data_IF_391182102209
#
_entry.id   IF_391182102209
#
_cell.length_a   1.000
_cell.length_b   1.000
_cell.length_c   1.000
_cell.angle_alpha   90.00
_cell.angle_beta   90.00
_cell.angle_gamma   90.00
#
_symmetry.space_group_name_H-M   'P 1'
#
loop_
_entity.id
_entity.type
_entity.pdbx_description
1 polymer ?
#
# COMPACT_ATOMS: atom_id res chain seq x y z
N UNK A 1 -17.94 -18.25 -7.98
CA UNK A 1 -18.55 -17.59 -6.86
C UNK A 1 -19.58 -16.78 -7.01
N UNK A 2 -20.73 -16.69 -6.15
CA UNK A 2 -21.85 -15.58 -6.35
C UNK A 2 -21.19 -14.03 -6.41
N UNK A 3 -21.61 -12.83 -6.86
CA UNK A 3 -20.76 -11.78 -7.08
C UNK A 3 -20.70 -10.98 -5.81
N UNK A 4 -22.00 -11.28 -4.97
CA UNK A 4 -22.01 -10.73 -3.92
C UNK A 4 -21.18 -11.05 -2.94
N UNK A 5 -21.19 -12.50 -2.63
CA UNK A 5 -20.09 -12.85 -1.83
C UNK A 5 -18.63 -12.46 -1.95
N UNK A 6 -18.22 -11.99 -3.14
CA UNK A 6 -17.07 -11.51 -3.41
C UNK A 6 -16.75 -10.09 -3.18
N UNK A 7 -18.29 -9.20 -3.02
CA UNK A 7 -18.15 -7.69 -2.49
C UNK A 7 -17.69 -7.87 -1.15
N UNK A 8 -18.74 -8.72 -0.33
CA UNK A 8 -18.34 -8.54 1.29
C UNK A 8 -17.13 -9.22 1.54
N UNK A 9 -16.23 -10.00 0.94
CA UNK A 9 -15.11 -10.76 0.99
C UNK A 9 -14.26 -9.74 1.02
N UNK A 10 -14.13 -8.81 -0.05
CA UNK A 10 -13.27 -7.43 -0.04
C UNK A 10 -13.75 -6.29 0.62
N UNK A 11 -14.70 -6.33 1.34
CA UNK A 11 -15.03 -5.36 2.53
C UNK A 11 -14.49 -6.28 3.85
N UNK A 12 -14.73 -7.21 4.56
CA UNK A 12 -14.24 -7.87 5.41
C UNK A 12 -12.50 -7.38 5.31
N UNK A 13 -11.92 -7.38 3.90
CA UNK A 13 -10.62 -7.65 3.70
C UNK A 13 -9.96 -6.14 4.34
N UNK A 14 -11.18 -5.32 3.43
CA UNK A 14 -10.45 -4.12 3.24
C UNK A 14 -10.28 -3.29 5.00
N UNK A 15 -11.33 -4.06 5.66
CA UNK A 15 -11.70 -3.42 6.86
C UNK A 15 -10.66 -3.89 7.79
N UNK A 16 -10.11 -5.09 7.58
CA UNK A 16 -8.92 -5.90 8.86
C UNK A 16 -7.62 -4.79 8.22
N UNK A 17 -7.51 -4.16 7.03
CA UNK A 17 -6.43 -3.42 6.57
C UNK A 17 -6.80 -2.07 7.63
N UNK A 18 -7.25 -1.73 7.71
CA UNK A 18 -8.28 -0.14 8.46
C UNK A 18 -8.09 -0.80 9.64
N UNK A 19 -8.36 -1.24 10.67
CA UNK A 19 -8.37 -2.04 12.17
C UNK A 19 -6.86 -2.05 12.26
N UNK A 20 -5.91 -2.63 11.69
CA UNK A 20 -4.40 -2.53 11.91
C UNK A 20 -3.72 -1.44 11.93
N UNK A 21 -4.09 -0.32 10.75
CA UNK A 21 -3.84 1.01 11.03
C UNK A 21 -4.42 1.58 11.86
N UNK A 22 -5.52 1.62 12.52
CA UNK A 22 -5.92 2.60 13.69
C UNK A 22 -5.29 2.19 14.83
N UNK A 23 -5.10 0.83 14.24
CA UNK A 23 -4.42 0.18 16.44
C UNK A 23 -3.04 0.53 16.21
N UNK A 24 -2.33 0.62 15.00
CA UNK A 24 -0.64 1.06 15.08
C UNK A 24 -1.11 2.59 15.11
N UNK A 25 -1.71 2.93 14.87
CA UNK A 25 -1.56 4.95 15.04
C UNK A 25 -2.35 5.37 16.28
N UNK A 26 -3.25 4.16 17.12
CA UNK A 26 -3.61 4.84 18.26
C UNK A 26 -2.49 3.99 19.38
N UNK A 27 -1.56 2.81 18.97
CA UNK A 27 -0.49 2.50 19.86
C UNK A 27 0.83 3.59 19.72
N UNK A 28 1.12 3.91 18.46
CA UNK A 28 2.03 5.29 18.23
C UNK A 28 1.85 6.31 19.27
N UNK A 29 0.75 6.40 18.75
CA UNK A 29 0.07 7.62 20.21
C UNK A 29 0.21 7.76 21.03
N UNK A 30 -0.31 6.81 21.54
CA UNK A 30 0.09 6.48 23.49
C UNK A 30 1.65 6.00 23.75
N UNK A 31 2.46 5.65 22.52
CA UNK A 31 3.75 5.97 23.08
C UNK A 31 4.92 7.23 22.96
N UNK A 32 4.09 8.03 21.90
CA UNK A 32 4.28 9.22 21.96
C UNK A 32 3.98 10.43 22.57
N UNK A 33 3.30 9.93 23.43
CA UNK A 33 2.27 11.05 24.68
C UNK A 33 2.82 10.62 25.88
N UNK A 34 3.83 9.12 26.04
CA UNK A 34 5.17 8.86 27.35
C UNK A 34 3.59 8.28 27.97
N UNK A 35 2.58 7.95 27.59
CA UNK A 35 1.68 6.90 28.65
C UNK A 35 2.08 5.50 28.51
N UNK A 36 2.85 5.43 28.00
CA UNK A 36 2.94 3.79 27.31
C UNK A 36 4.24 2.91 28.13
N UNK A 37 4.48 2.25 29.35
CA UNK A 37 4.84 1.94 29.86
C UNK A 37 5.84 1.26 29.93
N UNK A 38 6.03 0.12 28.52
CA UNK A 38 6.72 -0.77 28.41
C UNK A 38 7.77 0.45 26.61
N UNK A 39 7.43 1.93 26.46
CA UNK A 39 8.27 2.27 25.49
C UNK A 39 9.23 3.03 26.15
N UNK A 40 10.56 2.92 25.53
CA UNK A 40 11.50 3.33 26.04
C UNK A 40 12.08 4.95 25.41
N UNK A 41 10.66 4.97 24.21
CA UNK A 41 10.88 6.28 23.74
C UNK A 41 9.94 6.52 23.84
N UNK A 42 9.72 8.20 23.78
CA UNK A 42 8.57 9.33 23.91
C UNK A 42 8.76 10.70 23.14
N UNK A 43 7.49 11.04 22.97
CA UNK A 43 7.71 12.39 22.64
C UNK A 43 8.16 12.33 20.83
N UNK A 44 8.36 13.75 20.37
CA UNK A 44 8.37 13.83 18.76
C UNK A 44 9.98 14.48 18.60
N UNK A 45 10.69 14.82 19.35
CA UNK A 45 12.29 15.13 19.73
C UNK A 45 13.21 14.66 18.36
N UNK A 46 12.51 13.19 18.10
CA UNK A 46 13.00 12.29 16.60
C UNK A 46 13.03 13.17 15.37
N UNK A 47 11.89 13.87 15.04
CA UNK A 47 12.11 14.38 13.85
C UNK A 47 13.06 15.15 14.02
N UNK A 48 14.15 15.76 14.57
CA UNK A 48 15.07 16.74 14.65
C UNK A 48 16.14 16.66 15.14
N UNK A 49 16.45 15.97 16.07
CA UNK A 49 17.78 15.21 16.81
C UNK A 49 18.27 14.41 15.88
N UNK A 50 18.19 14.20 14.63
CA UNK A 50 18.91 13.73 13.81
C UNK A 50 19.45 14.15 12.34
N UNK A 51 20.05 15.36 12.76
CA UNK A 51 20.51 16.22 11.64
C UNK A 51 19.34 17.58 11.08
N UNK A 52 18.51 17.75 11.93
CA UNK A 52 17.05 18.61 11.66
C UNK A 52 15.77 17.54 10.75
N UNK A 53 15.02 18.77 10.09
CA UNK A 53 13.87 17.98 9.79
C UNK A 53 14.37 17.53 8.48
N UNK A 54 15.13 18.41 7.67
CA UNK A 54 15.82 17.75 6.28
C UNK A 54 17.24 17.62 6.39
N UNK A 55 17.77 16.03 6.64
CA UNK A 55 18.57 15.88 6.76
C UNK A 55 19.69 15.70 5.82
N UNK A 56 18.95 15.34 4.32
CA UNK A 56 19.62 14.69 2.83
C UNK A 56 19.29 15.89 2.18
N UNK A 57 18.81 17.37 2.98
CA UNK A 57 18.72 18.42 1.66
C UNK A 57 17.46 18.30 0.98
N UNK A 58 17.57 19.68 0.27
CA UNK A 58 15.97 19.40 -0.46
C UNK A 58 16.02 18.32 -1.84
N UNK A 59 16.88 17.97 -2.13
CA UNK A 59 16.91 17.22 -3.34
C UNK A 59 16.63 15.74 -3.04
N UNK A 60 16.49 15.55 -1.49
CA UNK A 60 16.04 14.35 -1.58
C UNK A 60 14.77 13.72 -1.09
N UNK A 61 13.80 15.56 -0.80
CA UNK A 61 12.54 15.46 -0.60
C UNK A 61 11.63 15.36 -1.90
N UNK A 62 12.41 16.02 -3.45
CA UNK A 62 12.29 15.88 -4.24
C UNK A 62 12.40 14.36 -5.08
N UNK A 63 13.25 14.04 -4.72
CA UNK A 63 13.45 12.56 -4.83
C UNK A 63 12.27 11.54 -4.13
N UNK A 64 11.95 11.54 -2.88
CA UNK A 64 10.95 10.97 -2.13
C UNK A 64 9.44 11.03 -3.08
N UNK A 65 9.22 12.42 -3.21
CA UNK A 65 8.18 13.01 -3.53
C UNK A 65 7.87 12.13 -4.84
N UNK A 66 8.87 12.00 -5.75
CA UNK A 66 8.90 11.28 -7.21
C UNK A 66 8.51 9.39 -6.34
N UNK A 67 9.34 9.52 -5.79
CA UNK A 67 8.81 7.98 -5.36
C UNK A 67 7.09 7.36 -4.74
N UNK A 68 6.72 8.62 -3.93
CA UNK A 68 5.61 8.50 -3.47
C UNK A 68 4.61 8.77 -4.36
N UNK A 69 4.91 8.86 -5.42
CA UNK A 69 4.18 9.60 -6.67
C UNK A 69 3.70 8.35 -7.58
N UNK A 70 4.90 7.61 -7.70
CA UNK A 70 4.75 6.33 -7.72
C UNK A 70 3.99 5.07 -7.40
N UNK A 71 4.32 5.33 -6.29
CA UNK A 71 3.54 4.50 -5.41
C UNK A 71 2.14 4.70 -4.93
N UNK A 72 1.46 5.70 -5.31
CA UNK A 72 -0.24 5.97 -5.31
C UNK A 72 -0.45 5.84 -6.16
N UNK A 73 0.48 5.43 -7.06
CA UNK A 73 -0.66 4.92 -8.97
C UNK A 73 -1.51 4.13 -8.64
N UNK A 74 -2.86 3.91 -9.14
CA UNK A 74 -3.87 3.16 -8.62
C UNK A 74 -5.41 3.76 -8.04
N UNK A 75 -5.03 4.83 -7.16
CA UNK A 75 -6.28 5.43 -7.23
C UNK A 75 -7.26 5.54 -7.76
N UNK A 76 -6.82 6.27 -8.90
CA UNK A 76 -7.43 6.29 -10.15
C UNK A 76 -9.10 5.08 -10.22
N UNK A 77 -8.51 3.68 -10.23
CA UNK A 77 -9.82 2.90 -10.62
C UNK A 77 -11.06 2.95 -9.89
N UNK A 78 -10.99 3.90 -8.92
CA UNK A 78 -12.45 4.56 -8.26
C UNK A 78 -12.90 5.50 -8.95
N UNK A 79 -12.38 6.32 -9.33
CA UNK A 79 -12.81 7.54 -10.57
C UNK A 79 -13.09 6.70 -11.60
N UNK A 80 -12.57 5.55 -11.97
CA UNK A 80 -13.09 4.87 -13.54
C UNK A 80 -14.53 4.27 -12.86
N UNK A 81 -14.39 3.51 -11.88
CA UNK A 81 -16.01 3.14 -11.14
C UNK A 81 -16.99 4.28 -10.93
N UNK A 82 -16.77 4.89 -10.26
CA UNK A 82 -17.39 6.32 -10.02
C UNK A 82 -18.05 6.60 -12.22
N UNK A 83 -17.20 6.94 -12.83
CA UNK A 83 -17.99 7.34 -14.10
C UNK A 83 -18.58 5.94 -14.78
N UNK A 84 -18.75 4.72 -14.23
CA UNK A 84 -19.69 4.34 -15.00
C UNK A 84 -21.00 4.19 -14.00
N UNK A 85 -21.74 5.21 -13.16
CA UNK A 85 -22.20 5.25 -12.44
C UNK A 85 -23.51 6.37 -12.88
N UNK A 86 -24.40 6.42 -12.69
CA UNK A 86 -25.73 7.13 -13.02
C UNK A 86 -25.91 8.16 -12.96
N UNK A 87 -25.27 9.24 -12.31
CA UNK A 87 -24.61 10.43 -12.18
C UNK A 87 -23.01 10.68 -12.21
N UNK A 88 -22.31 10.49 -13.37
CA UNK A 88 -21.04 10.27 -12.40
C UNK A 88 -20.16 11.66 -12.43
N UNK A 89 -20.94 13.13 -12.45
CA UNK A 89 -19.82 14.17 -12.41
C UNK A 89 -20.04 14.65 -10.89
N UNK A 90 -21.26 14.35 -10.34
CA UNK A 90 -21.09 14.55 -8.72
C UNK A 90 -20.69 13.30 -7.71
N UNK A 91 -20.44 11.95 -8.77
CA UNK A 91 -20.29 10.45 -8.15
C UNK A 91 -18.31 10.95 -7.93
N UNK A 92 -18.28 11.15 -9.17
CA UNK A 92 -16.35 11.16 -9.34
C UNK A 92 -16.03 12.03 -8.11
N UNK A 93 -16.44 13.37 -7.98
CA UNK A 93 -15.99 14.32 -7.25
C UNK A 93 -15.96 13.94 -5.79
N UNK A 94 -16.90 13.38 -5.49
CA UNK A 94 -17.63 12.99 -4.07
C UNK A 94 -16.38 11.93 -3.68
N UNK A 95 -16.38 10.61 -4.51
CA UNK A 95 -15.97 9.50 -4.50
C UNK A 95 -14.38 9.56 -4.33
N UNK A 96 -13.45 10.71 -5.25
CA UNK A 96 -12.23 10.97 -5.27
C UNK A 96 -11.84 12.03 -4.16
N UNK A 97 -12.41 12.83 -3.56
CA UNK A 97 -12.32 13.45 -2.26
C UNK A 97 -12.45 12.79 -0.70
N UNK A 98 -13.03 12.05 -0.74
CA UNK A 98 -13.20 11.05 -0.17
C UNK A 98 -12.25 10.25 0.29
N UNK A 99 -11.90 9.38 -0.99
CA UNK A 99 -10.30 8.51 -0.73
C UNK A 99 -9.21 9.58 -0.39
N UNK A 100 -9.19 10.35 -1.04
CA UNK A 100 -8.11 10.92 -1.04
C UNK A 100 -7.93 11.65 0.71
N UNK A 101 -8.88 12.05 1.35
CA UNK A 101 -8.68 12.36 2.62
C UNK A 101 -8.27 11.12 3.70
N UNK A 102 -9.02 10.50 3.32
CA UNK A 102 -9.06 8.92 4.10
C UNK A 102 -7.45 8.31 4.16
N UNK A 103 -6.77 8.34 2.44
CA UNK A 103 -5.35 8.06 2.44
C UNK A 103 -4.25 8.74 3.29
N UNK A 104 -4.62 10.26 3.25
CA UNK A 104 -4.05 11.10 3.80
C UNK A 104 -3.96 11.06 4.89
N UNK A 105 -4.88 11.25 5.49
CA UNK A 105 -4.88 10.76 7.54
C UNK A 105 -4.65 9.53 7.80
N UNK A 106 -4.72 8.47 6.81
CA UNK A 106 -4.00 7.78 7.85
C UNK A 106 -2.77 7.30 7.03
N UNK A 107 -2.09 7.90 5.97
CA UNK A 107 -0.68 7.78 5.49
C UNK A 107 0.29 8.85 6.50
N UNK A 108 -0.36 9.42 6.24
CA UNK A 108 0.44 11.05 7.16
C UNK A 108 -0.01 10.80 8.82
N UNK A 109 -0.50 10.55 9.29
CA UNK A 109 -0.97 9.95 10.92
C UNK A 109 0.52 8.68 11.15
N UNK A 110 0.00 7.75 10.16
CA UNK A 110 1.51 6.58 10.31
C UNK A 110 2.80 7.11 9.81
N UNK A 111 3.08 7.94 9.02
CA UNK A 111 4.13 8.10 8.90
C UNK A 111 4.78 8.82 10.23
N UNK A 112 3.97 9.75 10.56
CA UNK A 112 4.20 10.65 11.38
C UNK A 112 4.35 10.18 13.09
N UNK A 113 3.83 8.95 13.10
CA UNK A 113 4.17 7.79 14.34
C UNK A 113 5.50 7.34 14.04
N UNK A 114 6.14 6.85 13.14
CA UNK A 114 7.14 6.16 12.81
C UNK A 114 8.24 7.11 13.10
N UNK A 115 8.45 8.12 12.31
CA UNK A 115 9.18 9.31 12.27
C UNK A 115 9.53 10.04 13.75
N UNK A 116 8.52 10.13 14.63
CA UNK A 116 8.72 10.64 15.92
C UNK A 116 8.82 9.66 16.84
N UNK A 117 8.31 8.18 16.64
CA UNK A 117 9.52 7.16 17.54
C UNK A 117 10.78 6.27 16.96
N UNK A 118 10.77 6.27 15.86
CA UNK A 118 12.33 5.78 15.10
C UNK A 118 13.30 6.82 14.78
N UNK A 119 14.41 7.21 15.08
CA UNK A 119 15.52 7.53 14.44
C UNK A 119 15.55 7.34 12.58
N UNK A 120 15.35 8.08 11.52
CA UNK A 120 15.55 7.89 10.33
C UNK A 120 16.90 7.30 9.53
N UNK A 121 17.62 7.38 10.65
CA UNK A 121 19.36 6.54 10.61
C UNK A 121 19.40 5.35 11.08
N UNK A 122 18.53 4.60 11.46
CA UNK A 122 18.32 3.19 12.50
C UNK A 122 19.36 2.55 11.33
N UNK A 123 19.79 1.77 12.06
CA UNK A 123 20.59 0.77 11.17
C UNK A 123 19.90 -0.50 10.67
N UNK A 124 19.25 -1.42 9.60
CA UNK A 124 18.36 -2.09 9.34
C UNK A 124 16.46 -1.76 9.37
N UNK A 125 16.57 -0.56 9.26
CA UNK A 125 15.16 0.10 9.33
C UNK A 125 14.91 -0.78 7.49
N UNK A 126 15.63 -0.25 6.51
CA UNK A 126 15.25 -0.51 5.01
C UNK A 126 14.99 -2.03 4.93
N UNK A 127 15.72 -2.94 5.71
CA UNK A 127 15.71 -4.46 5.46
C UNK A 127 14.16 -4.88 6.27
N UNK A 128 14.24 -4.54 7.60
CA UNK A 128 12.89 -5.01 8.68
C UNK A 128 11.65 -4.34 8.40
N UNK A 129 11.68 -3.11 8.01
CA UNK A 129 10.42 -2.57 7.88
C UNK A 129 9.74 -1.46 8.97
N UNK A 130 9.44 -0.15 8.48
CA UNK A 130 9.78 0.59 9.56
C UNK A 130 8.27 0.77 10.51
N UNK A 131 7.14 0.03 10.19
CA UNK A 131 6.40 -0.26 10.75
C UNK A 131 6.27 -1.18 11.73
N UNK A 132 7.07 -2.16 11.35
CA UNK A 132 8.42 -3.56 12.00
C UNK A 132 8.50 -2.93 12.65
N UNK A 133 9.29 -2.12 12.83
CA UNK A 133 10.72 -1.86 13.98
C UNK A 133 9.93 -1.04 14.83
N UNK A 134 8.72 -0.20 14.43
CA UNK A 134 8.17 0.66 15.53
C UNK A 134 7.32 -0.51 16.65
N UNK A 135 6.76 -1.33 15.93
CA UNK A 135 6.22 -2.42 17.45
C UNK A 135 7.07 -3.12 17.61
N UNK A 136 8.47 -3.81 17.37
CA UNK A 136 9.55 -4.20 18.09
C UNK A 136 9.87 -3.09 18.89
N UNK A 137 10.09 -2.10 19.09
CA UNK A 137 10.42 -1.07 20.10
C UNK A 137 9.70 -0.99 20.89
N UNK A 138 7.94 -0.87 20.27
CA UNK A 138 6.98 -1.00 21.32
C UNK A 138 6.91 -2.32 22.53
N UNK A 139 7.71 -3.02 22.34
CA UNK A 139 7.82 -4.73 22.82
C UNK A 139 6.57 -5.42 22.53
N UNK A 140 5.71 -5.21 21.57
CA UNK A 140 4.91 -6.00 20.95
C UNK A 140 5.44 -7.35 20.79
N UNK A 141 5.00 -8.16 21.52
CA UNK A 141 5.17 -9.86 21.20
C UNK A 141 4.89 -10.15 19.44
N UNK A 142 5.41 -11.18 18.77
CA UNK A 142 5.27 -11.44 17.60
C UNK A 142 4.95 -10.30 16.74
N UNK A 143 5.57 -8.90 16.26
CA UNK A 143 5.44 -7.94 15.81
C UNK A 143 5.88 -8.55 14.73
N UNK A 144 6.87 -9.12 14.15
CA UNK A 144 7.55 -9.77 12.97
C UNK A 144 5.95 -10.47 12.15
N UNK A 145 5.42 -11.21 12.99
CA UNK A 145 4.26 -12.35 12.29
C UNK A 145 2.94 -11.61 12.11
N UNK A 146 3.00 -10.72 12.88
CA UNK A 146 1.56 -9.65 12.88
C UNK A 146 1.91 -8.59 11.42
N UNK A 147 2.68 -8.26 11.21
CA UNK A 147 2.84 -7.12 10.14
C UNK A 147 3.40 -8.38 8.68
N UNK A 148 4.02 -9.20 9.31
CA UNK A 148 3.63 -10.43 8.05
C UNK A 148 2.73 -10.51 7.73
N UNK A 149 1.73 -10.98 8.26
CA UNK A 149 0.38 -10.93 7.91
C UNK A 149 -0.47 -9.92 7.43
N UNK A 150 -0.34 -8.87 8.10
CA UNK A 150 -1.09 -7.95 7.57
C UNK A 150 -0.78 -7.54 6.13
N UNK A 151 -0.03 -7.23 6.03
CA UNK A 151 1.23 -7.17 4.72
C UNK A 151 0.63 -8.03 3.52
N UNK A 152 0.95 -9.08 3.84
CA UNK A 152 0.37 -10.91 3.08
C UNK A 152 -1.41 -10.48 2.58
N UNK A 153 -2.01 -9.94 3.48
CA UNK A 153 -3.21 -10.08 3.67
C UNK A 153 -3.80 -8.30 2.80
N UNK A 154 -3.13 -7.44 3.03
CA UNK A 154 -3.08 -6.09 2.37
C UNK A 154 -2.90 -6.64 0.74
N UNK A 155 -1.73 -6.90 0.09
CA UNK A 155 -1.40 -7.23 -0.77
C UNK A 155 -2.28 -8.25 -1.67
N UNK A 156 -2.52 -9.06 -1.09
CA UNK A 156 -3.52 -10.31 -1.65
C UNK A 156 -4.79 -9.61 -2.14
N UNK A 157 -5.08 -8.43 -1.33
CA UNK A 157 -6.80 -8.32 -1.40
C UNK A 157 -6.44 -6.72 -2.46
N UNK A 158 -5.34 -6.06 -2.92
CA UNK A 158 -4.87 -5.44 -3.83
C UNK A 158 -4.55 -6.11 -4.87
N UNK A 159 -3.99 -7.11 -5.19
CA UNK A 159 -3.63 -8.11 -5.83
C UNK A 159 -4.75 -7.81 -6.77
N UNK A 160 -5.95 -8.94 -6.28
CA UNK A 160 -7.20 -9.48 -6.22
C UNK A 160 -8.19 -8.50 -7.02
N UNK A 161 -7.82 -7.12 -6.40
CA UNK A 161 -8.86 -6.00 -7.54
C UNK A 161 -7.71 -5.24 -8.84
N UNK A 162 -6.65 -5.66 -8.31
CA UNK A 162 -5.71 -5.19 -9.36
C UNK A 162 -5.97 -6.16 -10.74
N UNK A 163 -5.60 -7.46 -10.67
CA UNK A 163 -6.40 -8.29 -11.53
C UNK A 163 -7.19 -8.31 -11.80
N UNK A 164 -8.82 -8.27 -11.11
CA UNK A 164 -9.90 -7.98 -12.11
C UNK A 164 -10.01 -6.52 -12.69
N UNK A 165 -8.81 -5.71 -12.19
CA UNK A 165 -9.20 -4.08 -13.04
C UNK A 165 -8.61 -4.79 -14.68
N UNK A 166 -7.17 -5.11 -14.46
CA UNK A 166 -6.48 -5.22 -15.65
C UNK A 166 -7.13 -6.08 -16.67
N UNK A 167 -7.56 -7.27 -15.96
CA UNK A 167 -8.63 -8.04 -16.90
C UNK A 167 -9.76 -7.30 -17.74
N UNK A 168 -10.68 -6.24 -17.39
CA UNK A 168 -11.47 -5.66 -17.59
C UNK A 168 -11.14 -5.03 -18.74
N UNK A 169 -9.68 -3.87 -18.75
CA UNK A 169 -8.86 -3.03 -19.40
C UNK A 169 -8.39 -4.04 -21.07
N UNK A 170 -7.81 -5.32 -20.44
CA UNK A 170 -7.29 -5.69 -21.69
C UNK A 170 -8.34 -6.73 -22.42
N UNK A 171 -9.42 -6.85 -21.49
CA UNK A 171 -11.19 -6.92 -22.58
C UNK A 171 -11.20 -6.52 -23.11
N UNK A 172 -11.31 -4.91 -22.68
CA UNK A 172 -11.96 -4.08 -23.58
C UNK A 172 -10.85 -3.47 -24.94
N UNK A 173 -10.04 -4.06 -24.75
CA UNK A 173 -8.98 -3.34 -25.63
C UNK A 173 -8.68 -4.81 -26.77
N UNK A 174 -9.02 -5.36 -26.29
CA UNK A 174 -9.34 -6.55 -27.46
C UNK A 174 -9.85 -6.87 -28.65
N UNK A 175 -10.95 -6.32 -28.04
CA UNK A 175 -12.36 -5.64 -28.45
C UNK A 175 -12.42 -4.75 -29.57
N UNK A 176 -11.21 -3.93 -29.32
CA UNK A 176 -10.82 -2.33 -30.33
C UNK A 176 -9.89 -2.94 -30.81
N UNK A 177 -9.24 -3.96 -30.36
CA UNK A 177 -7.89 -4.35 -31.96
C UNK A 177 -6.51 -4.03 -31.51
N UNK A 178 -6.85 -2.96 -30.51
CA UNK A 178 -5.53 -2.66 -29.80
C UNK A 178 -4.76 -3.12 -28.76
N UNK A 179 -5.06 -4.68 -28.45
CA UNK A 179 -4.40 -5.64 -27.96
C UNK A 179 -4.85 -6.65 -28.93
N UNK A 180 -3.46 -7.87 -28.49
CA UNK A 180 -3.79 -9.38 -28.78
C UNK A 180 -4.65 -9.96 -28.88
N UNK A 181 -5.65 -10.81 -29.73
CA UNK A 181 -6.68 -11.55 -29.54
C UNK A 181 -6.56 -12.44 -28.77
N UNK A 182 -5.56 -12.81 -28.44
CA UNK A 182 -5.03 -13.50 -27.46
C UNK A 182 -5.16 -13.03 -26.23
N UNK A 183 -5.29 -11.84 -25.55
CA UNK A 183 -5.47 -11.83 -24.13
C UNK A 183 -7.30 -11.42 -24.11
N UNK A 184 -8.24 -11.41 -25.15
CA UNK A 184 -9.47 -11.19 -25.07
C UNK A 184 -9.85 -12.34 -24.72
N UNK A 185 -9.22 -13.73 -24.58
CA UNK A 185 -9.89 -15.27 -24.75
C UNK A 185 -9.73 -15.64 -22.55
N UNK A 186 -10.71 -15.23 -22.73
CA UNK A 186 -11.55 -16.07 -21.44
C UNK A 186 -11.35 -16.74 -20.20
N UNK A 187 -10.98 -16.94 -19.08
CA UNK A 187 -11.81 -18.58 -18.90
C UNK A 187 -13.19 -18.61 -18.57
N UNK A 188 -13.98 -19.83 -17.97
CA UNK A 188 -15.13 -19.90 -17.31
C UNK A 188 -15.62 -19.03 -16.79
N UNK A 189 -14.62 -18.43 -15.88
CA UNK A 189 -14.85 -17.88 -14.60
C UNK A 189 -15.03 -15.91 -15.19
N UNK A 190 -14.96 -15.96 -16.73
CA UNK A 190 -14.62 -14.96 -17.15
C UNK A 190 -13.57 -13.76 -16.60
N UNK A 191 -12.29 -14.48 -16.23
CA UNK A 191 -11.51 -13.83 -15.97
C UNK A 191 -10.13 -14.27 -17.44
N UNK A 192 -9.48 -13.13 -17.50
CA UNK A 192 -8.74 -13.51 -19.09
C UNK A 192 -7.18 -13.63 -17.99
N UNK A 193 -6.87 -15.16 -17.88
CA UNK A 193 -5.84 -15.38 -17.16
C UNK A 193 -4.73 -15.56 -18.09
N UNK A 194 -4.48 -15.16 -19.15
CA UNK A 194 -3.46 -14.77 -20.14
C UNK A 194 -2.40 -13.78 -19.62
N UNK A 195 -3.09 -12.61 -19.03
CA UNK A 195 -2.82 -11.31 -18.32
C UNK A 195 -2.41 -11.50 -17.05
N UNK A 196 -2.75 -12.29 -16.17
CA UNK A 196 -2.59 -12.94 -15.18
C UNK A 196 -1.54 -13.32 -15.15
N UNK A 197 -0.94 -14.31 -15.71
CA UNK A 197 0.00 -15.39 -15.87
C UNK A 197 1.30 -14.51 -16.50
N UNK A 198 1.34 -13.31 -17.09
CA UNK A 198 2.59 -12.34 -17.66
C UNK A 198 2.68 -11.54 -16.78
N UNK A 199 1.34 -11.10 -15.92
CA UNK A 199 2.20 -10.23 -14.63
C UNK A 199 2.65 -10.48 -13.62
N UNK A 200 2.31 -12.10 -13.36
CA UNK A 200 2.99 -12.52 -12.37
C UNK A 200 4.57 -12.94 -12.60
N UNK A 201 4.69 -13.59 -13.80
CA UNK A 201 5.61 -14.18 -14.89
C UNK A 201 6.96 -12.64 -14.79
N UNK A 202 6.37 -11.65 -14.83
CA UNK A 202 7.56 -10.59 -14.85
C UNK A 202 7.56 -10.04 -13.39
N UNK A 203 6.80 -10.36 -12.76
CA UNK A 203 7.22 -9.93 -11.34
C UNK A 203 8.19 -11.11 -10.43
N UNK A 204 7.82 -12.54 -10.94
CA UNK A 204 8.88 -13.75 -10.39
C UNK A 204 10.43 -12.94 -11.76
N UNK A 205 10.31 -12.45 -12.55
CA UNK A 205 11.25 -12.37 -13.28
C UNK A 205 12.18 -11.51 -12.63
N UNK A 206 11.40 -10.67 -12.59
CA UNK A 206 11.89 -9.43 -11.30
C UNK A 206 12.98 -9.51 -10.02
N UNK A 207 11.77 -10.58 -9.20
CA UNK A 207 12.26 -10.80 -8.54
C UNK A 207 13.83 -11.98 -8.89
N UNK A 208 13.58 -13.03 -9.35
CA UNK A 208 14.50 -13.37 -10.11
C UNK A 208 15.63 -12.96 -10.36
N UNK A 209 15.96 -11.45 -10.62
CA UNK A 209 17.12 -10.92 -11.49
C UNK A 209 17.26 -10.01 -9.67
N UNK A 210 16.98 -9.86 -8.78
CA UNK A 210 17.43 -9.23 -7.47
C UNK A 210 18.12 -10.15 -7.05
N UNK A 211 17.71 -11.52 -7.15
CA UNK A 211 18.09 -12.44 -6.23
C UNK A 211 20.02 -13.05 -7.13
N UNK A 212 20.25 -12.56 -8.26
CA UNK A 212 21.08 -12.85 -9.07
C UNK A 212 21.74 -11.20 -9.22
N UNK A 213 21.41 -10.49 -8.53
CA UNK A 213 22.04 -8.96 -8.67
C UNK A 213 21.70 -8.22 -7.21
N UNK A 214 22.22 -9.16 -6.02
CA UNK A 214 22.13 -8.10 -4.98
C UNK A 214 23.51 -6.85 -4.71
N UNK A 215 22.84 -6.12 -5.26
CA UNK A 215 23.74 -4.55 -5.61
C UNK A 215 23.36 -3.28 -6.42
N UNK A 216 22.29 -3.81 -7.61
CA UNK A 216 21.60 -2.65 -8.68
C UNK A 216 20.06 -2.01 -8.04
N UNK A 217 19.81 -1.39 -6.97
CA UNK A 217 18.73 -0.64 -6.54
C UNK A 217 18.85 0.64 -7.22
N UNK A 218 17.62 0.39 -8.61
CA UNK A 218 17.18 1.37 -8.79
C UNK A 218 16.00 2.35 -7.96
#
# INVERSE_FOLDING_TARGET
MSVKNYGEFEFWLALCKVIAILAFIALGATAISGFYPYAEVSGISRLWDHGGFMPNGFGAVLSAMLITMFSFMGAEIVTIAAAESDTPDKHIVRATNSVIWRISIFYLCSIFVVVALIPWNMPGLKSVGSYRSVLELLHIPHAKFIMDCVILLSVTSCLNSALYTASRMLYSLSRRGDAPAIMGKTNRSKTPWVAVLLSTGAAFFNRYRQLLCPGKSV
#
